data_IF_471974721532
#
_entry.id   IF_471974721532
#
_cell.length_a   1.000
_cell.length_b   1.000
_cell.length_c   1.000
_cell.angle_alpha   90.00
_cell.angle_beta   90.00
_cell.angle_gamma   90.00
#
_symmetry.space_group_name_H-M   'P 1'
#
loop_
_entity.id
_entity.type
_entity.pdbx_description
1 polymer ?
#
# COMPACT_ATOMS: atom_id res chain seq x y z
N UNK A 1 10.23 12.52 -25.37
CA UNK A 1 11.23 11.48 -24.94
C UNK A 1 12.26 11.85 -23.72
N UNK A 2 12.87 11.23 -22.82
CA UNK A 2 13.55 11.57 -22.01
C UNK A 2 14.82 11.58 -22.49
N UNK A 3 15.91 12.61 -22.02
CA UNK A 3 16.71 12.89 -23.01
C UNK A 3 17.96 11.26 -22.40
N UNK A 4 19.07 10.85 -23.04
CA UNK A 4 20.01 10.45 -22.90
C UNK A 4 20.14 10.38 -21.01
N UNK A 5 20.74 11.73 -20.93
CA UNK A 5 20.91 11.85 -19.75
C UNK A 5 20.74 11.52 -18.61
N UNK A 6 19.17 11.90 -18.57
CA UNK A 6 17.65 11.56 -17.54
C UNK A 6 18.04 10.25 -17.60
N UNK A 7 17.93 8.85 -18.38
CA UNK A 7 18.23 7.95 -19.06
C UNK A 7 19.32 7.11 -17.71
N UNK A 8 20.57 7.72 -18.21
CA UNK A 8 21.57 7.67 -17.66
C UNK A 8 21.73 7.93 -16.15
N UNK A 9 20.91 8.91 -15.41
CA UNK A 9 21.35 9.50 -14.07
C UNK A 9 20.34 8.59 -13.79
N UNK A 10 19.10 7.94 -14.12
CA UNK A 10 18.16 6.85 -13.41
C UNK A 10 18.69 5.87 -13.11
N UNK A 11 19.71 4.90 -14.28
CA UNK A 11 20.63 4.04 -14.32
C UNK A 11 21.57 3.99 -12.92
N UNK A 12 22.07 4.86 -13.07
CA UNK A 12 22.93 4.78 -11.71
C UNK A 12 22.19 5.40 -10.60
N UNK A 13 21.84 5.72 -10.26
CA UNK A 13 20.42 5.78 -9.08
C UNK A 13 20.30 4.40 -8.94
N UNK A 14 20.01 3.58 -9.70
CA UNK A 14 19.20 2.31 -9.81
C UNK A 14 20.30 1.20 -9.01
N UNK A 15 21.68 1.65 -9.44
CA UNK A 15 22.50 0.60 -9.60
C UNK A 15 22.89 1.07 -8.21
N UNK A 16 23.23 2.67 -7.63
CA UNK A 16 23.52 2.68 -6.23
C UNK A 16 22.76 2.06 -4.98
N UNK A 17 21.44 2.24 -5.78
CA UNK A 17 20.70 1.62 -4.09
C UNK A 17 20.52 0.22 -4.33
N UNK A 18 21.19 -0.53 -5.02
CA UNK A 18 21.09 -2.08 -5.57
C UNK A 18 22.20 -2.45 -4.81
N UNK A 19 23.32 -1.63 -5.06
CA UNK A 19 24.83 -2.01 -4.10
C UNK A 19 24.98 -1.55 -3.25
N UNK A 20 24.11 -0.90 -2.18
CA UNK A 20 23.99 -0.27 -1.30
C UNK A 20 22.98 -1.40 -0.21
N UNK A 21 21.91 -2.06 -1.06
CA UNK A 21 21.09 -2.71 -0.56
C UNK A 21 22.12 -4.15 0.00
N UNK A 22 22.72 -4.33 -1.22
CA UNK A 22 23.95 -5.86 -0.93
C UNK A 22 24.92 -5.41 0.19
N UNK A 23 25.16 -4.26 0.79
CA UNK A 23 26.18 -3.74 1.30
C UNK A 23 25.32 -3.59 2.77
N UNK A 24 24.50 -3.40 3.09
CA UNK A 24 23.28 -3.30 4.54
C UNK A 24 22.76 -3.98 4.48
N UNK A 25 22.44 -5.66 3.63
CA UNK A 25 22.02 -6.74 3.76
C UNK A 25 20.62 -6.42 4.10
N UNK A 26 20.33 -5.48 2.88
CA UNK A 26 18.62 -5.05 2.62
C UNK A 26 18.11 -6.33 1.24
N UNK A 27 16.95 -7.08 1.98
CA UNK A 27 16.50 -7.98 1.16
C UNK A 27 16.15 -7.33 -0.24
N UNK A 28 16.21 -6.07 -0.71
CA UNK A 28 15.65 -5.04 -1.44
C UNK A 28 16.52 -3.61 -1.54
N UNK A 29 16.31 -2.92 -3.00
CA UNK A 29 16.67 -1.71 -2.66
C UNK A 29 15.51 -0.61 -2.70
N UNK A 30 14.15 -1.24 -2.54
CA UNK A 30 12.80 -0.70 -2.05
C UNK A 30 12.95 -0.78 -0.71
N UNK A 31 13.35 -1.34 0.12
CA UNK A 31 13.89 -0.83 1.36
C UNK A 31 14.22 0.42 1.65
N UNK A 32 15.02 1.15 1.10
CA UNK A 32 15.59 2.96 0.68
C UNK A 32 14.04 3.49 0.48
N UNK A 33 13.20 3.09 0.09
CA UNK A 33 12.00 4.12 -0.69
C UNK A 33 11.53 4.02 0.70
N UNK A 34 11.02 2.84 1.87
CA UNK A 34 10.19 3.04 3.09
C UNK A 34 11.10 3.40 4.05
N UNK A 35 12.32 3.74 4.11
CA UNK A 35 13.62 4.63 5.25
C UNK A 35 12.96 6.22 5.20
N UNK A 36 13.60 6.02 3.44
CA UNK A 36 13.34 7.74 3.28
C UNK A 36 12.04 8.76 3.49
N UNK A 37 10.90 7.54 3.29
CA UNK A 37 9.46 7.77 3.46
C UNK A 37 9.51 7.79 5.20
N UNK A 38 9.54 7.26 6.17
CA UNK A 38 10.07 7.06 7.37
C UNK A 38 10.70 8.69 7.96
N UNK A 39 12.08 8.68 7.26
CA UNK A 39 12.26 9.63 8.00
C UNK A 39 12.20 11.07 7.17
N UNK A 40 11.65 11.11 6.59
CA UNK A 40 10.61 12.32 6.16
C UNK A 40 9.13 12.50 6.94
N UNK A 41 8.74 11.60 7.22
CA UNK A 41 7.49 11.74 7.46
C UNK A 41 7.56 10.85 9.15
N UNK A 42 7.94 10.33 9.85
CA UNK A 42 7.78 9.35 10.76
C UNK A 42 6.64 8.77 10.95
N UNK A 43 6.92 7.86 9.87
CA UNK A 43 6.12 5.89 9.74
C UNK A 43 5.67 5.17 11.00
N UNK A 44 7.23 5.30 11.49
CA UNK A 44 7.39 4.06 12.61
C UNK A 44 7.30 4.54 14.25
N UNK A 45 7.06 3.91 14.96
CA UNK A 45 7.24 4.05 16.38
C UNK A 45 7.71 2.65 17.14
N UNK A 46 8.55 2.70 18.28
CA UNK A 46 9.15 1.96 18.82
C UNK A 46 7.88 0.84 19.43
N UNK A 47 7.54 -0.60 19.02
CA UNK A 47 6.27 -1.58 19.67
C UNK A 47 5.15 -1.54 18.67
N UNK A 48 5.43 -0.49 17.69
CA UNK A 48 4.23 -0.59 16.71
C UNK A 48 4.44 -1.94 16.07
N UNK A 49 2.74 -2.26 15.86
CA UNK A 49 2.26 -3.59 15.23
C UNK A 49 2.23 -3.55 13.38
N UNK A 50 2.75 -3.77 12.99
CA UNK A 50 2.69 -3.27 11.35
C UNK A 50 2.27 -4.83 10.09
N UNK A 51 1.29 -4.11 9.72
CA UNK A 51 1.69 -5.45 8.33
C UNK A 51 2.21 -4.73 7.08
N UNK A 52 2.76 -5.20 6.14
CA UNK A 52 3.20 -5.49 4.82
C UNK A 52 2.43 -6.35 3.86
N UNK A 53 2.05 -5.40 2.91
CA UNK A 53 1.43 -5.73 1.75
C UNK A 53 2.28 -6.15 0.63
N UNK A 54 1.79 -7.23 0.03
CA UNK A 54 2.87 -7.33 -1.34
C UNK A 54 4.52 -7.44 -0.93
N UNK A 55 4.66 -8.08 0.26
CA UNK A 55 5.72 -7.98 1.12
C UNK A 55 6.93 -8.26 0.36
N UNK A 56 7.00 -9.67 -0.64
CA UNK A 56 8.30 -9.96 -1.26
C UNK A 56 9.03 -9.16 -2.07
N UNK A 57 10.20 -9.31 -1.55
CA UNK A 57 11.38 -10.33 -0.81
C UNK A 57 11.69 -10.23 0.66
N UNK A 58 10.49 -9.26 1.33
CA UNK A 58 10.58 -8.67 2.49
C UNK A 58 11.36 -7.51 2.78
N UNK A 59 11.64 -6.70 1.90
CA UNK A 59 12.35 -5.34 2.22
C UNK A 59 12.03 -4.60 3.34
N UNK A 60 10.92 -4.00 3.31
CA UNK A 60 9.90 -3.72 3.74
C UNK A 60 9.58 -4.00 5.24
N UNK A 61 9.32 -5.02 5.43
CA UNK A 61 9.66 -6.18 6.25
C UNK A 61 10.68 -6.14 7.74
N UNK A 62 11.66 -5.74 6.81
CA UNK A 62 12.64 -5.46 7.23
C UNK A 62 13.06 -4.45 8.25
N UNK A 63 12.81 -3.39 7.25
CA UNK A 63 12.92 -2.17 7.80
C UNK A 63 12.07 -1.42 8.98
N UNK A 64 10.56 -2.32 8.26
CA UNK A 64 9.44 -2.29 9.85
C UNK A 64 9.94 -2.69 10.86
N UNK A 65 10.43 -3.71 10.93
CA UNK A 65 11.54 -4.69 12.38
C UNK A 65 12.16 -3.95 12.87
N UNK A 66 12.96 -3.69 12.10
CA UNK A 66 14.07 -2.44 12.49
C UNK A 66 13.66 -1.12 13.32
N UNK A 67 13.08 -0.52 13.16
CA UNK A 67 12.35 0.69 13.06
C UNK A 67 11.48 0.38 14.36
N UNK A 68 10.73 -0.60 14.65
CA UNK A 68 9.93 -1.04 15.15
C UNK A 68 10.13 -1.77 17.05
N UNK A 69 11.86 -2.31 16.97
CA UNK A 69 12.14 -2.83 18.00
C UNK A 69 11.96 -1.78 18.89
N UNK A 70 12.33 -2.60 20.13
CA UNK A 70 11.96 -4.20 20.49
C UNK A 70 11.32 -5.13 20.51
N UNK A 71 10.17 -4.20 20.76
CA UNK A 71 8.68 -4.78 20.91
C UNK A 71 7.97 -4.74 20.09
N UNK A 72 8.35 -4.51 18.59
CA UNK A 72 7.26 -4.16 17.38
C UNK A 72 6.79 -5.70 16.77
N UNK A 73 5.59 -5.51 16.68
CA UNK A 73 4.92 -7.27 16.07
C UNK A 73 5.04 -7.04 14.01
N UNK A 74 5.43 -7.85 13.41
CA UNK A 74 5.80 -7.77 11.47
C UNK A 74 4.99 -8.47 11.30
N UNK A 75 4.08 -8.35 10.30
CA UNK A 75 3.65 -9.30 9.09
C UNK A 75 3.86 -9.02 8.12
N UNK A 76 4.34 -9.62 6.89
CA UNK A 76 4.18 -9.58 5.83
C UNK A 76 3.39 -10.53 5.20
N UNK A 77 2.64 -10.00 4.39
CA UNK A 77 1.54 -11.03 3.40
C UNK A 77 2.05 -10.97 1.85
N UNK A 78 1.67 -11.81 1.00
CA UNK A 78 2.70 -11.82 -0.50
C UNK A 78 1.99 -12.81 -1.14
N UNK A 79 1.80 -13.29 -1.96
CA UNK A 79 1.49 -14.44 -2.92
C UNK A 79 2.46 -15.42 -2.89
N UNK A 80 3.48 -14.79 -3.08
CA UNK A 80 4.80 -15.54 -3.45
C UNK A 80 5.67 -15.71 -2.46
N UNK A 81 6.58 -17.09 -2.06
CA UNK A 81 7.24 -17.59 -0.70
C UNK A 81 8.02 -16.45 -0.44
N UNK A 82 8.26 -15.99 0.80
CA UNK A 82 9.49 -15.43 1.25
C UNK A 82 10.34 -16.00 2.24
N UNK A 83 11.66 -16.02 2.20
CA UNK A 83 12.24 -16.77 2.78
C UNK A 83 12.39 -16.35 4.72
N UNK A 84 12.35 -17.02 5.44
CA UNK A 84 11.78 -16.22 6.57
C UNK A 84 13.10 -15.45 7.33
N UNK A 85 12.61 -14.77 8.00
CA UNK A 85 13.42 -13.44 8.90
C UNK A 85 13.47 -13.61 10.71
N UNK A 86 13.64 -13.40 11.41
CA UNK A 86 13.91 -13.56 12.51
C UNK A 86 12.89 -12.46 12.97
N UNK A 87 11.83 -12.74 14.13
CA UNK A 87 11.19 -11.52 14.51
C UNK A 87 10.09 -11.02 13.58
N UNK A 88 9.66 -11.68 11.87
CA UNK A 88 9.07 -11.69 11.54
C UNK A 88 8.24 -12.25 10.89
N UNK A 89 6.63 -12.42 10.77
CA UNK A 89 5.83 -13.56 10.24
C UNK A 89 5.46 -13.16 8.81
N UNK A 90 5.38 -14.00 8.64
CA UNK A 90 4.73 -14.04 7.05
C UNK A 90 4.03 -15.10 6.80
N UNK A 91 2.66 -14.98 6.01
CA UNK A 91 1.08 -14.97 5.37
C UNK A 91 1.60 -15.67 3.70
N UNK A 92 1.38 -16.53 3.01
CA UNK A 92 1.45 -16.85 1.92
C UNK A 92 -0.20 -17.28 1.33
N UNK A 93 -0.69 -16.04 1.06
CA UNK A 93 -1.93 -16.04 0.28
C UNK A 93 -2.50 -14.77 -0.37
N UNK A 94 -3.53 -14.59 -1.02
CA UNK A 94 -4.02 -13.27 -1.76
C UNK A 94 -4.78 -12.49 -0.98
N UNK A 95 -4.39 -11.20 -0.66
CA UNK A 95 -4.93 -9.82 0.10
C UNK A 95 -6.84 -9.99 -0.12
N UNK A 96 -6.82 -10.24 -0.88
CA UNK A 96 -7.90 -10.06 -2.03
C UNK A 96 -9.52 -11.39 -1.35
N UNK A 97 -8.57 -12.48 -0.69
CA UNK A 97 -9.39 -13.29 -0.03
C UNK A 97 -9.60 -13.31 0.71
N UNK A 98 -10.95 -13.95 1.55
CA UNK A 98 -11.61 -13.89 2.97
C UNK A 98 -10.37 -14.59 3.68
N UNK A 99 -9.74 -16.10 3.24
CA UNK A 99 -9.10 -16.61 3.90
C UNK A 99 -7.89 -16.21 4.32
N UNK A 100 -7.30 -15.52 3.59
CA UNK A 100 -5.84 -14.80 4.08
C UNK A 100 -6.08 -13.52 4.84
N UNK A 101 -7.47 -12.68 4.57
CA UNK A 101 -7.98 -11.68 5.61
C UNK A 101 -7.80 -12.16 6.79
N UNK A 102 -8.79 -13.59 7.01
CA UNK A 102 -9.12 -14.21 8.30
C UNK A 102 -7.67 -14.69 9.37
N UNK A 103 -6.87 -15.13 8.05
CA UNK A 103 -5.31 -15.68 9.03
C UNK A 103 -4.82 -14.34 9.37
N UNK A 104 -4.98 -13.09 8.50
CA UNK A 104 -4.23 -12.29 8.86
C UNK A 104 -4.95 -11.40 10.06
N UNK A 105 -6.35 -11.57 11.23
CA UNK A 105 -6.98 -10.61 11.42
C UNK A 105 -6.42 -11.66 12.97
N UNK A 106 -6.21 -13.42 12.70
CA UNK A 106 -6.49 -14.12 13.80
C UNK A 106 -4.39 -13.76 14.35
N UNK A 107 -4.19 -13.65 13.65
CA UNK A 107 -2.38 -13.38 13.90
C UNK A 107 -2.10 -12.03 14.43
N UNK A 108 -2.46 -10.80 14.09
CA UNK A 108 -2.39 -9.85 14.48
C UNK A 108 -3.11 -9.68 16.23
N UNK A 109 -3.76 -10.38 16.63
CA UNK A 109 -4.81 -10.42 18.33
C UNK A 109 -5.34 -9.32 18.12
N UNK A 110 -5.25 -8.02 17.63
CA UNK A 110 -5.63 -6.61 17.91
C UNK A 110 -5.81 -6.30 16.34
N UNK A 111 -5.51 -4.67 16.54
CA UNK A 111 -5.01 -3.81 15.73
C UNK A 111 -3.79 -3.38 15.19
N UNK A 112 -3.60 -3.22 14.05
CA UNK A 112 -2.26 -2.49 13.53
C UNK A 112 -2.43 -1.15 13.91
N UNK A 113 -0.89 -0.82 14.20
CA UNK A 113 -0.64 0.75 14.02
C UNK A 113 -0.21 1.26 12.67
N UNK A 114 0.58 0.51 11.77
CA UNK A 114 0.69 0.76 10.44
C UNK A 114 0.59 0.02 9.50
N UNK A 115 -0.20 0.09 8.53
CA UNK A 115 -0.53 -0.70 6.86
C UNK A 115 0.48 -0.16 6.02
N UNK A 116 1.10 -1.06 5.46
CA UNK A 116 2.36 -0.80 4.19
C UNK A 116 1.34 -1.59 2.95
N UNK A 117 1.80 -1.18 2.00
CA UNK A 117 1.65 -1.56 0.99
C UNK A 117 2.84 -1.12 -0.35
N UNK A 118 3.22 -1.88 -1.04
CA UNK A 118 4.43 -1.83 -2.16
C UNK A 118 3.70 -2.88 -3.42
N UNK A 119 2.34 -2.71 -3.22
CA UNK A 119 1.60 -3.88 -4.44
C UNK A 119 1.61 -3.13 -5.59
N UNK A 120 1.62 -4.11 -6.71
CA UNK A 120 1.74 -3.87 -8.20
C UNK A 120 1.33 -4.52 -8.73
N UNK A 121 0.42 -4.25 -9.73
CA UNK A 121 -0.14 -5.07 -10.76
C UNK A 121 0.86 -5.78 -11.71
N UNK A 122 0.18 -6.86 -12.24
CA UNK A 122 1.06 -7.54 -13.42
C UNK A 122 0.75 -6.56 -14.46
N UNK A 123 1.80 -5.75 -15.08
CA UNK A 123 1.46 -4.79 -16.15
C UNK A 123 1.39 -5.47 -17.47
N UNK A 124 0.58 -5.23 -18.38
CA UNK A 124 -0.03 -5.96 -19.53
C UNK A 124 0.38 -5.09 -20.63
N UNK A 125 1.01 -3.52 -20.23
CA UNK A 125 1.21 -2.48 -20.98
C UNK A 125 0.31 -1.53 -21.89
N UNK A 126 -1.05 -2.33 -21.38
CA UNK A 126 -2.47 -1.36 -21.27
C UNK A 126 -2.56 -0.17 -20.53
N UNK A 127 -2.26 1.30 -20.73
CA UNK A 127 -1.87 1.69 -19.73
C UNK A 127 -3.14 2.04 -18.80
N UNK A 128 -4.25 1.87 -19.27
CA UNK A 128 -6.03 2.07 -18.44
C UNK A 128 -5.99 0.89 -17.53
N UNK A 129 -5.76 -0.22 -18.57
CA UNK A 129 -6.07 -1.44 -17.57
C UNK A 129 -5.33 -1.58 -16.32
N UNK A 130 -3.91 -1.20 -16.72
CA UNK A 130 -2.86 -1.51 -15.47
C UNK A 130 -2.81 -0.52 -14.42
N UNK A 131 -3.16 0.89 -15.14
CA UNK A 131 -3.69 1.54 -13.98
C UNK A 131 -4.68 1.13 -13.07
N UNK A 132 -6.50 1.11 -13.78
CA UNK A 132 -7.40 0.27 -13.15
C UNK A 132 -7.15 -0.33 -12.88
N UNK A 133 -6.14 -1.64 -12.52
CA UNK A 133 -5.72 -2.32 -11.73
C UNK A 133 -5.19 -2.00 -10.34
N UNK A 134 -4.03 -0.91 -10.44
CA UNK A 134 -3.25 -1.07 -9.47
C UNK A 134 -4.29 -0.08 -8.20
N UNK A 135 -5.32 0.61 -9.14
CA UNK A 135 -5.91 1.22 -8.29
C UNK A 135 -6.53 0.84 -7.27
N UNK A 136 -7.36 -0.68 -7.98
CA UNK A 136 -7.90 -1.37 -7.63
C UNK A 136 -7.40 -2.29 -5.77
N UNK A 137 -5.94 -2.41 -6.15
CA UNK A 137 -5.01 -2.61 -5.21
C UNK A 137 -4.47 -1.88 -4.01
N UNK A 138 -4.79 -0.87 -4.61
CA UNK A 138 -4.80 0.26 -3.56
C UNK A 138 -6.20 0.32 -2.47
N UNK A 139 -7.17 0.31 -3.61
CA UNK A 139 -8.65 0.27 -2.66
C UNK A 139 -8.91 -1.74 -1.81
N UNK A 140 -7.82 -2.29 -2.28
CA UNK A 140 -7.64 -3.35 -0.80
C UNK A 140 -6.91 -3.15 0.27
N UNK A 141 -5.95 -2.58 -0.15
CA UNK A 141 -4.97 -1.48 0.87
C UNK A 141 -6.09 -1.22 2.17
N UNK A 142 -6.75 -0.33 1.42
CA UNK A 142 -8.16 0.52 2.36
C UNK A 142 -8.54 -0.21 2.96
N UNK A 143 -9.11 -1.46 2.49
CA UNK A 143 -10.35 -2.15 3.17
C UNK A 143 -9.62 -2.86 4.62
N UNK A 144 -8.49 -3.27 4.03
CA UNK A 144 -7.51 -3.87 5.33
C UNK A 144 -7.43 -2.49 5.85
N UNK A 145 -7.32 -1.64 6.06
CA UNK A 145 -7.06 -0.27 7.29
C UNK A 145 -8.14 -0.89 7.81
N UNK A 146 -9.67 -0.79 6.83
CA UNK A 146 -10.98 -0.46 7.66
C UNK A 146 -11.20 -1.41 8.20
N UNK A 147 -10.09 -2.75 8.40
CA UNK A 147 -10.43 -3.97 8.86
C UNK A 147 -9.41 -3.79 10.33
N UNK A 148 -8.13 -3.55 10.42
CA UNK A 148 -7.22 -3.81 11.33
C UNK A 148 -6.66 -2.55 11.82
N UNK A 149 -6.57 -1.68 10.65
CA UNK A 149 -5.87 -0.34 11.59
C UNK A 149 -6.62 0.15 12.91
N UNK A 150 -5.76 0.70 13.78
CA UNK A 150 -6.44 1.26 14.98
C UNK A 150 -6.25 2.96 14.70
N UNK A 151 -6.99 3.72 15.28
CA UNK A 151 -7.36 5.19 15.24
C UNK A 151 -6.20 5.66 15.56
N UNK A 152 -6.07 6.77 14.72
CA UNK A 152 -4.70 7.55 14.76
C UNK A 152 -3.36 6.49 13.80
N UNK A 153 -4.28 5.58 13.25
CA UNK A 153 -2.52 4.70 12.92
C UNK A 153 -3.07 5.01 11.18
N UNK A 154 -1.41 4.93 10.05
CA UNK A 154 -0.87 5.33 9.55
C UNK A 154 -1.04 3.91 8.04
N UNK A 155 -1.22 4.65 7.03
CA UNK A 155 -0.69 3.80 5.77
C UNK A 155 0.17 4.31 4.60
N UNK A 156 0.87 3.79 4.52
CA UNK A 156 1.81 4.13 3.17
C UNK A 156 1.58 3.00 2.07
N UNK A 157 1.25 3.58 0.97
CA UNK A 157 1.20 2.64 0.05
C UNK A 157 1.49 3.55 -1.23
N UNK A 158 1.87 2.35 -2.47
CA UNK A 158 2.09 2.77 -3.91
C UNK A 158 1.39 2.91 -4.12
N UNK A 159 1.39 3.94 -5.30
CA UNK A 159 0.02 4.57 -6.40
C UNK A 159 1.00 4.49 -7.79
N UNK A 160 0.00 4.34 -8.90
CA UNK A 160 0.73 4.91 -10.21
C UNK A 160 -0.65 5.81 -10.33
N UNK A 161 0.14 7.50 -10.89
CA UNK A 161 -0.64 8.08 -11.54
C UNK A 161 -1.73 7.42 -12.50
N UNK A 162 -2.59 8.58 -12.98
CA UNK A 162 -3.31 8.63 -13.42
C UNK A 162 -4.54 8.76 -13.53
N UNK A 163 -5.88 8.20 -14.47
CA UNK A 163 -7.08 9.27 -14.48
C UNK A 163 -8.13 8.56 -12.94
N UNK A 164 -7.76 7.86 -12.16
CA UNK A 164 -8.54 7.30 -10.93
C UNK A 164 -7.76 8.16 -9.74
N UNK A 165 -6.53 8.75 -10.02
CA UNK A 165 -6.06 9.20 -8.95
C UNK A 165 -6.70 10.16 -8.05
N UNK A 166 -7.13 11.44 -7.98
CA UNK A 166 -7.88 12.05 -7.67
C UNK A 166 -8.75 11.31 -6.73
N UNK A 167 -9.87 10.58 -7.05
CA UNK A 167 -10.69 9.80 -6.99
C UNK A 167 -10.38 8.95 -5.36
N UNK A 168 -9.13 8.27 -5.80
CA UNK A 168 -8.68 7.49 -4.36
C UNK A 168 -8.03 8.66 -3.47
N UNK A 169 -8.12 9.66 -3.86
CA UNK A 169 -7.30 10.94 -2.53
C UNK A 169 -8.42 11.17 -2.40
N UNK A 170 -9.83 11.51 -2.95
CA UNK A 170 -10.66 12.03 -1.99
C UNK A 170 -11.39 10.68 -1.01
N UNK A 171 -11.18 9.08 -1.58
CA UNK A 171 -11.59 8.31 -0.21
C UNK A 171 -10.72 8.07 0.95
N UNK A 172 -9.50 8.69 0.51
CA UNK A 172 -8.36 8.40 1.59
C UNK A 172 -8.30 9.83 2.61
N UNK A 173 -8.76 10.95 2.06
CA UNK A 173 -9.27 11.92 3.04
C UNK A 173 -10.88 11.96 3.87
N UNK A 174 -11.17 11.27 3.05
CA UNK A 174 -12.34 10.53 4.51
C UNK A 174 -12.21 9.55 5.16
N UNK A 175 -10.86 8.83 5.39
CA UNK A 175 -10.69 8.42 6.47
C UNK A 175 -9.31 8.61 6.90
N UNK A 176 -8.86 9.54 6.81
CA UNK A 176 -7.49 9.96 7.41
C UNK A 176 -7.44 11.34 7.20
N UNK A 177 -6.68 11.93 8.91
CA UNK A 177 -6.46 13.51 9.02
C UNK A 177 -5.67 14.20 7.92
N UNK A 178 -4.78 13.59 7.69
CA UNK A 178 -3.18 14.01 6.76
C UNK A 178 -3.32 13.27 5.44
N UNK A 179 -3.53 13.18 4.40
CA UNK A 179 -2.78 12.13 2.88
C UNK A 179 -2.13 13.51 2.49
N UNK A 180 -0.67 12.58 2.09
CA UNK A 180 0.11 13.30 1.20
C UNK A 180 0.74 12.46 0.44
N UNK A 181 1.08 13.29 -1.19
CA UNK A 181 2.06 12.41 -1.84
C UNK A 181 4.02 12.53 -2.07
N UNK A 182 4.24 10.88 -1.98
CA UNK A 182 5.76 11.72 -2.03
C UNK A 182 6.45 10.94 -2.89
N UNK A 183 7.57 11.18 -3.66
CA UNK A 183 8.33 10.23 -4.90
C UNK A 183 9.65 9.72 -3.92
N UNK A 184 10.02 9.26 -3.16
CA UNK A 184 11.12 9.14 -2.97
C UNK A 184 12.26 9.18 -3.84
N UNK A 185 13.88 9.75 -3.22
CA UNK A 185 14.61 9.28 -4.29
C UNK A 185 15.15 8.05 -5.11
N UNK A 186 15.01 7.01 -3.76
CA UNK A 186 15.04 5.40 -4.45
C UNK A 186 14.27 5.25 -5.45
N UNK A 187 13.21 5.73 -6.11
CA UNK A 187 12.21 5.68 -7.16
C UNK A 187 12.98 5.86 -8.43
N UNK A 188 12.37 4.84 -9.33
CA UNK A 188 12.85 5.71 -10.51
C UNK A 188 12.27 6.60 -11.32
N UNK A 189 12.97 7.61 -11.98
CA UNK A 189 12.91 8.71 -12.54
C UNK A 189 11.99 8.70 -13.27
N UNK A 190 11.77 7.29 -14.11
CA UNK A 190 10.75 6.82 -15.10
C UNK A 190 9.97 6.36 -14.62
N UNK A 191 9.83 6.13 -13.31
CA UNK A 191 8.14 5.48 -12.79
C UNK A 191 7.27 6.87 -12.71
N UNK A 192 6.04 6.18 -13.31
CA UNK A 192 4.45 6.63 -12.46
C UNK A 192 4.29 6.78 -11.41
N UNK A 193 5.43 5.69 -10.39
CA UNK A 193 5.11 5.50 -9.05
C UNK A 193 5.33 6.44 -8.09
N UNK A 194 4.30 6.74 -7.32
CA UNK A 194 4.57 7.51 -6.36
C UNK A 194 3.72 7.23 -5.40
N UNK A 195 4.17 7.68 -3.44
CA UNK A 195 4.03 7.22 -2.42
C UNK A 195 3.08 7.93 -1.75
N UNK A 196 1.84 7.55 -0.89
CA UNK A 196 0.81 7.78 -0.47
C UNK A 196 0.75 7.70 1.29
N UNK A 197 1.18 8.71 1.80
CA UNK A 197 1.42 8.89 2.94
C UNK A 197 -0.20 8.95 3.59
N UNK A 198 -0.78 8.69 4.22
CA UNK A 198 -1.84 8.61 4.96
C UNK A 198 -1.72 8.42 6.92
N UNK A 199 -1.57 9.47 7.82
CA UNK A 199 -1.91 9.48 9.19
C UNK A 199 -3.13 9.96 9.67
N UNK A 200 -3.44 9.81 11.27
CA UNK A 200 -4.93 9.76 11.56
C UNK A 200 -5.82 9.60 10.98
N UNK A 201 -5.63 7.77 11.10
CA UNK A 201 -7.20 6.92 10.66
C UNK A 201 -8.41 7.25 11.60
N UNK A 202 -9.32 7.71 11.16
CA UNK A 202 -10.48 8.39 11.67
C UNK A 202 -10.86 6.97 12.66
N UNK A 203 -10.97 5.66 12.47
CA UNK A 203 -11.64 4.56 12.58
C UNK A 203 -12.71 4.58 11.65
N UNK A 204 -13.66 3.37 11.64
CA UNK A 204 -14.33 2.99 10.80
C UNK A 204 -14.94 3.84 10.57
N UNK A 205 -15.20 4.75 9.69
CA UNK A 205 -15.79 5.46 9.15
C UNK A 205 -17.36 5.15 8.09
N UNK A 206 -18.35 4.90 8.07
CA UNK A 206 -19.71 4.77 7.52
C UNK A 206 -19.23 3.53 6.60
N UNK A 207 -20.23 2.31 7.18
CA UNK A 207 -20.54 1.49 6.10
C UNK A 207 -20.48 1.56 4.66
N UNK A 208 -19.65 0.83 4.18
CA UNK A 208 -20.17 0.95 2.66
C UNK A 208 -21.60 0.70 1.90
N UNK A 209 -22.37 -0.56 2.92
CA UNK A 209 -23.96 -0.08 2.86
C UNK A 209 -24.48 1.06 2.49
N UNK A 210 -24.19 2.21 2.85
CA UNK A 210 -24.74 3.72 2.96
C UNK A 210 -24.83 4.12 1.72
N UNK A 211 -24.03 3.75 0.57
CA UNK A 211 -23.50 4.11 -0.87
C UNK A 211 -24.42 3.04 -1.46
N UNK A 212 -24.24 2.12 -1.43
CA UNK A 212 -25.05 1.32 -2.35
C UNK A 212 -26.46 1.13 -2.50
N UNK A 213 -27.13 1.94 -1.34
CA UNK A 213 -28.64 2.37 -1.37
C UNK A 213 -28.97 3.51 -1.95
N UNK A 214 -27.99 4.54 -1.95
CA UNK A 214 -28.69 5.56 -2.81
C UNK A 214 -28.61 5.39 -4.55
N UNK A 215 -28.09 4.56 -5.01
CA UNK A 215 -27.94 4.34 -6.27
C UNK A 215 -29.35 3.72 -6.81
N UNK A 216 -30.51 3.62 -6.19
CA UNK A 216 -31.56 3.10 -6.51
C UNK A 216 -32.23 3.46 -7.84
N UNK A 217 -32.14 2.76 -8.90
CA UNK A 217 -32.28 3.27 -9.88
C UNK A 217 -34.05 4.10 -10.20
N UNK A 218 -34.10 4.95 -10.52
CA UNK A 218 -35.77 5.03 -10.74
C UNK A 218 -36.58 4.19 -11.58
N UNK A 219 -37.11 3.33 -10.78
CA UNK A 219 -38.40 2.88 -11.84
C UNK A 219 -39.04 3.20 -12.64
N UNK A 220 -38.57 3.17 -14.32
CA UNK A 220 -39.03 3.52 -15.36
C UNK A 220 -40.56 2.63 -15.73
N UNK A 221 -41.64 3.25 -15.14
CA UNK A 221 -43.19 2.82 -15.00
C UNK A 221 -43.60 3.07 -16.55
N UNK A 222 -43.46 2.27 -17.08
CA UNK A 222 -44.12 2.33 -18.84
C UNK A 222 -45.95 2.08 -18.61
N UNK A 223 -46.31 3.32 -18.56
CA UNK A 223 -47.51 3.41 -18.40
C UNK A 223 -47.98 3.18 -20.41
N UNK A 224 -48.50 1.67 -20.28
CA UNK A 224 -48.87 1.03 -21.57
C UNK A 224 -50.65 1.52 -21.56
N UNK A 225 -50.51 2.80 -22.41
CA UNK A 225 -52.19 3.23 -22.64
C UNK A 225 -52.30 2.68 -24.28
N UNK A 226 -52.43 1.61 -24.45
CA UNK A 226 -53.45 0.88 -26.16
C UNK A 226 -54.57 1.62 -26.01
N UNK A 227 -55.23 2.56 -26.63
CA UNK A 227 -56.60 2.59 -27.68
C UNK A 227 -56.11 2.65 -29.22
#
# INVERSE_FOLDING_TARGET
MADLHDRWVAERRNEHYYKLAKKLNYRSRASFKLIQIDERFGIFKEGDSVVDLGACPGGWCQVAKERTWPNGHVIGVDLRYIKPMDGVEFIIGDITEDSTMRELLNRFNGKADVVLSDMAPNIAGHYSTDHARSIHLCMFAVDVCDRILKKEGKLVMKVFMGDMFDSLMQELEKRFQSVKVHSPDASRPTSSEVYVICQGFYGKSVKLKDVAEKEKKPEFTVKGGFI
#
